data_IF_402786493797
#
_entry.id   IF_402786493797
#
_cell.length_a   1.000
_cell.length_b   1.000
_cell.length_c   1.000
_cell.angle_alpha   90.00
_cell.angle_beta   90.00
_cell.angle_gamma   90.00
#
_symmetry.space_group_name_H-M   'P 1'
#
loop_
_entity.id
_entity.type
_entity.pdbx_description
1 polymer ?
#
# COMPACT_ATOMS: atom_id res chain seq x y z
N UNK A 1 -19.49 -20.97 -15.55
CA UNK A 1 -18.18 -20.90 -15.74
C UNK A 1 -17.59 -19.48 -16.00
N UNK A 2 -16.33 -19.06 -15.18
CA UNK A 2 -16.49 -17.31 -14.90
C UNK A 2 -14.98 -17.31 -15.78
N UNK A 3 -14.95 -16.69 -16.81
CA UNK A 3 -13.57 -16.59 -17.66
C UNK A 3 -12.80 -15.76 -17.27
N UNK A 4 -11.59 -15.58 -17.27
CA UNK A 4 -10.65 -15.06 -16.73
C UNK A 4 -10.91 -13.15 -16.57
N UNK A 5 -11.04 -12.77 -15.21
CA UNK A 5 -10.99 -11.82 -14.44
C UNK A 5 -9.81 -10.86 -15.09
N UNK A 6 -9.92 -10.21 -16.34
CA UNK A 6 -9.13 -8.93 -16.48
C UNK A 6 -9.25 -7.89 -15.88
N UNK A 7 -8.24 -7.80 -15.06
CA UNK A 7 -7.90 -6.53 -14.28
C UNK A 7 -6.69 -6.13 -14.45
N UNK A 8 -6.64 -4.87 -14.20
CA UNK A 8 -4.82 -4.24 -14.95
C UNK A 8 -4.78 -3.17 -13.51
N UNK A 9 -3.83 -3.83 -13.06
CA UNK A 9 -2.85 -2.82 -12.10
C UNK A 9 -1.67 -2.67 -12.31
N UNK A 10 -1.22 -1.06 -11.68
CA UNK A 10 0.13 -0.24 -11.52
C UNK A 10 0.88 0.09 -10.34
N UNK A 11 1.45 -0.47 -9.51
CA UNK A 11 1.84 0.26 -8.38
C UNK A 11 3.07 0.79 -8.73
N UNK A 12 3.54 1.91 -8.08
CA UNK A 12 4.90 2.70 -8.38
C UNK A 12 5.16 3.00 -6.59
N UNK A 13 6.30 2.57 -6.11
CA UNK A 13 6.60 2.83 -5.03
C UNK A 13 7.99 3.65 -5.15
N UNK A 14 8.40 4.42 -4.04
CA UNK A 14 9.63 5.15 -3.43
C UNK A 14 9.42 5.30 -2.34
N UNK A 15 10.98 5.51 -2.34
CA UNK A 15 11.53 5.74 -1.20
C UNK A 15 10.87 6.79 0.24
N UNK A 16 10.78 6.54 1.69
CA UNK A 16 10.60 7.73 2.50
C UNK A 16 11.37 8.67 2.20
N UNK A 17 12.83 8.40 2.15
CA UNK A 17 13.65 9.30 2.66
C UNK A 17 15.04 8.66 3.11
N UNK A 18 15.80 9.46 2.99
CA UNK A 18 17.43 8.85 3.39
C UNK A 18 17.72 8.14 4.53
N UNK A 19 16.79 7.68 5.74
CA UNK A 19 16.69 6.90 6.53
C UNK A 19 15.73 5.93 6.97
N UNK A 20 15.08 6.08 5.88
CA UNK A 20 13.58 4.97 5.98
C UNK A 20 13.87 3.62 5.15
N UNK A 21 15.06 3.03 5.05
CA UNK A 21 15.25 1.96 3.91
C UNK A 21 14.35 0.65 4.09
N UNK A 22 13.69 0.56 5.39
CA UNK A 22 12.93 -0.56 5.88
C UNK A 22 11.44 -0.16 5.36
N UNK A 23 10.56 0.78 4.53
CA UNK A 23 9.68 1.12 3.67
C UNK A 23 9.71 1.86 2.48
N UNK A 24 8.89 1.51 1.64
CA UNK A 24 8.53 2.24 0.52
C UNK A 24 6.88 2.65 0.46
N UNK A 25 6.93 4.03 0.09
CA UNK A 25 5.67 4.50 0.01
C UNK A 25 5.11 4.88 -1.70
N UNK A 26 3.67 4.66 -1.88
CA UNK A 26 3.43 5.03 -3.31
C UNK A 26 2.23 4.91 -3.33
N UNK A 27 1.29 4.48 -4.82
CA UNK A 27 -0.10 4.23 -5.31
C UNK A 27 -0.06 3.29 -6.09
N UNK A 28 -1.22 2.57 -5.51
CA UNK A 28 -1.89 1.48 -6.69
C UNK A 28 -2.86 1.83 -7.24
N UNK A 29 -2.81 2.06 -8.72
CA UNK A 29 -4.15 2.55 -9.53
C UNK A 29 -4.92 0.80 -10.03
N UNK A 30 -6.17 0.53 -10.20
CA UNK A 30 -6.03 -0.64 -10.98
C UNK A 30 -7.51 -0.33 -11.72
N UNK A 31 -7.96 -1.03 -13.07
CA UNK A 31 -9.16 -0.99 -13.75
C UNK A 31 -9.59 -2.38 -14.12
N UNK A 32 -10.63 -2.76 -13.83
CA UNK A 32 -11.46 -4.22 -14.05
C UNK A 32 -12.47 -3.90 -15.16
N UNK A 33 -12.66 -5.00 -16.27
CA UNK A 33 -13.34 -5.33 -16.80
C UNK A 33 -15.16 -5.28 -16.61
N UNK A 34 -15.26 -5.46 -15.28
CA UNK A 34 -16.58 -6.32 -15.06
C UNK A 34 -17.24 -4.77 -14.57
N UNK A 35 -19.12 -4.24 -14.51
CA UNK A 35 -19.53 -3.38 -14.88
C UNK A 35 -19.62 -2.90 -12.98
N UNK A 36 -18.82 -3.46 -12.03
CA UNK A 36 -19.02 -2.67 -10.81
C UNK A 36 -17.76 -2.37 -10.20
N UNK A 37 -16.39 -2.54 -11.26
CA UNK A 37 -15.02 -2.35 -10.49
C UNK A 37 -14.90 -0.81 -11.16
N UNK A 38 -15.37 0.36 -10.86
CA UNK A 38 -14.97 1.59 -10.59
C UNK A 38 -12.93 1.79 -10.91
N UNK A 39 -12.61 2.31 -11.85
CA UNK A 39 -10.85 2.40 -11.59
C UNK A 39 -11.11 3.22 -10.27
N UNK A 40 -10.23 2.62 -9.26
CA UNK A 40 -9.81 2.28 -8.21
C UNK A 40 -8.12 3.19 -8.23
N UNK A 41 -7.67 4.59 -6.54
CA UNK A 41 -6.47 4.88 -6.69
C UNK A 41 -6.40 4.63 -5.16
N UNK A 42 -5.46 4.05 -4.62
CA UNK A 42 -5.10 3.42 -3.38
C UNK A 42 -3.67 4.06 -2.80
N UNK A 43 -3.67 4.83 -1.43
CA UNK A 43 -2.11 4.62 -1.32
C UNK A 43 -1.68 3.46 -0.84
N UNK A 44 -0.30 3.13 -0.93
CA UNK A 44 0.50 1.81 -0.23
C UNK A 44 1.86 2.43 0.35
N UNK A 45 1.90 1.54 1.21
CA UNK A 45 3.00 1.54 2.27
C UNK A 45 3.44 -0.44 2.13
N UNK A 46 4.91 -0.80 1.75
CA UNK A 46 5.64 -1.91 1.72
C UNK A 46 6.77 -1.47 2.77
N UNK A 47 6.40 -2.49 3.78
CA UNK A 47 7.47 -2.90 4.69
C UNK A 47 8.66 -3.81 4.30
N UNK A 48 9.97 -3.83 4.45
CA UNK A 48 10.59 -4.77 4.31
C UNK A 48 10.72 -5.84 5.66
N UNK A 49 10.65 -6.70 5.28
CA UNK A 49 10.81 -7.48 6.70
C UNK A 49 12.02 -8.56 6.70
N UNK A 50 12.73 -8.77 6.19
CA UNK A 50 14.21 -8.93 6.65
C UNK A 50 14.55 -10.47 5.17
N UNK A 51 15.53 -11.03 4.97
CA UNK A 51 15.72 -12.08 4.06
C UNK A 51 15.19 -13.26 4.53
N UNK A 52 15.30 -13.85 5.70
CA UNK A 52 14.81 -14.98 6.24
C UNK A 52 13.90 -14.58 7.73
N UNK A 53 12.50 -15.10 6.92
CA UNK A 53 11.40 -14.59 7.66
C UNK A 53 10.39 -16.00 7.73
N UNK A 54 9.71 -16.26 8.91
CA UNK A 54 8.70 -17.33 8.98
C UNK A 54 7.29 -16.77 8.46
N UNK A 55 7.67 -17.29 7.00
CA UNK A 55 6.09 -16.85 6.19
C UNK A 55 4.67 -17.40 6.96
N UNK A 56 4.50 -18.53 7.37
CA UNK A 56 3.26 -18.78 8.46
C UNK A 56 2.64 -17.78 9.47
N UNK A 57 3.95 -17.13 9.91
CA UNK A 57 3.87 -16.18 11.33
C UNK A 57 3.61 -14.88 10.60
N UNK A 58 4.14 -14.49 9.58
CA UNK A 58 3.41 -13.07 8.61
C UNK A 58 2.27 -13.17 8.50
N UNK A 59 1.88 -14.40 7.70
CA UNK A 59 0.28 -14.62 7.17
C UNK A 59 -0.67 -14.47 8.03
N UNK A 60 -0.18 -15.19 9.47
CA UNK A 60 -1.24 -15.39 10.33
C UNK A 60 -1.71 -13.72 10.83
N UNK A 61 -0.84 -12.68 10.81
CA UNK A 61 -0.50 -11.46 11.23
C UNK A 61 -1.35 -10.56 10.19
N UNK A 62 -1.79 -11.07 8.82
CA UNK A 62 -2.03 -10.32 7.75
C UNK A 62 -4.00 -10.24 8.27
N UNK A 63 -4.65 -9.21 8.11
CA UNK A 63 -5.95 -8.69 7.74
C UNK A 63 -6.29 -7.86 7.39
N UNK A 64 -7.66 -7.24 7.99
CA UNK A 64 -8.35 -6.14 7.85
C UNK A 64 -8.24 -5.32 9.68
N UNK A 65 -6.85 -4.24 9.34
CA UNK A 65 -7.11 -3.30 10.57
C UNK A 65 -7.77 -2.12 10.55
N UNK A 66 -8.31 -1.69 11.78
CA UNK A 66 -8.74 0.22 11.55
C UNK A 66 -7.81 0.84 11.72
N UNK A 67 -7.28 2.18 11.09
CA UNK A 67 -6.44 3.07 10.73
C UNK A 67 -5.95 2.89 12.03
N UNK A 68 -6.26 3.58 12.89
CA UNK A 68 -5.50 3.80 14.30
C UNK A 68 -5.45 2.27 15.21
N UNK A 69 -5.12 1.40 14.75
CA UNK A 69 -4.97 0.34 15.04
C UNK A 69 -3.65 0.05 15.76
N UNK A 70 -3.24 -0.30 16.87
CA UNK A 70 -2.14 -0.46 18.01
C UNK A 70 -1.43 -1.07 17.52
N UNK A 71 -1.60 -2.04 16.43
CA UNK A 71 -1.05 -2.99 16.14
C UNK A 71 0.08 -2.73 14.50
N UNK A 72 -0.72 -1.58 14.22
CA UNK A 72 0.05 -1.00 13.33
C UNK A 72 1.25 -0.12 13.45
N UNK A 73 2.81 -0.17 13.05
CA UNK A 73 3.57 0.69 13.34
C UNK A 73 2.96 2.14 13.29
N UNK A 74 3.88 3.25 14.18
CA UNK A 74 3.58 4.58 14.07
C UNK A 74 3.45 5.42 12.73
N UNK A 75 4.67 5.01 12.17
CA UNK A 75 5.13 5.27 10.91
C UNK A 75 4.21 5.26 9.60
N UNK A 76 3.63 3.34 9.44
CA UNK A 76 2.33 3.15 9.03
C UNK A 76 0.79 4.33 9.46
N UNK A 77 0.86 4.44 10.53
CA UNK A 77 -0.55 5.00 10.92
C UNK A 77 -0.22 6.63 10.30
N UNK A 78 0.91 7.35 10.58
CA UNK A 78 1.47 8.42 10.21
C UNK A 78 0.77 8.56 8.66
N UNK A 79 1.31 7.49 8.00
CA UNK A 79 1.44 7.45 6.52
C UNK A 79 -0.16 7.74 5.59
N UNK A 80 -1.15 6.55 6.54
CA UNK A 80 -2.37 6.56 6.39
C UNK A 80 -3.10 7.57 6.62
N UNK A 81 -2.77 8.17 7.67
CA UNK A 81 -4.03 9.26 8.24
C UNK A 81 -4.17 10.57 7.19
N UNK A 82 -5.40 10.63 6.38
CA UNK A 82 -5.29 11.87 5.64
C UNK A 82 -5.14 13.02 5.99
N UNK A 83 -4.51 13.15 7.40
CA UNK A 83 -4.34 14.96 7.50
C UNK A 83 -3.04 14.97 7.55
N UNK A 84 -2.17 13.86 7.85
CA UNK A 84 -0.73 14.37 7.56
C UNK A 84 0.06 13.72 6.79
N UNK A 85 -0.68 13.10 5.81
CA UNK A 85 -0.56 12.49 4.44
C UNK A 85 -0.07 14.05 3.41
N UNK A 86 1.18 14.11 2.96
CA UNK A 86 1.77 15.07 2.09
C UNK A 86 0.68 14.60 0.89
N UNK A 87 -0.21 15.62 -0.02
CA UNK A 87 -0.38 15.47 -0.98
C UNK A 87 1.22 15.10 -1.77
N UNK A 88 1.62 14.39 -2.59
CA UNK A 88 2.86 14.20 -3.63
C UNK A 88 2.42 15.31 -4.70
N UNK A 89 3.04 16.60 -4.64
CA UNK A 89 2.87 17.10 -5.34
C UNK A 89 3.57 17.68 -6.35
N UNK A 90 3.34 17.15 -7.96
CA UNK A 90 4.18 17.11 -8.85
C UNK A 90 5.12 18.21 -9.21
N UNK A 91 6.45 17.99 -9.15
CA UNK A 91 7.53 19.20 -8.89
C UNK A 91 7.16 19.73 -10.29
N UNK A 92 7.10 20.67 -9.77
CA UNK A 92 6.74 21.85 -11.04
C UNK A 92 7.83 22.42 -11.81
N UNK A 93 8.73 21.75 -12.92
CA UNK A 93 9.76 21.95 -13.43
C UNK A 93 9.94 23.96 -13.49
#
# INVERSE_FOLDING_TARGET
MIGPQSMIAETILTPFGEYQHVYLKGITIGVSWRKENLPYSSRMIWRYLGRDVDYRILLRNCGILPVDSRQLPPTVRNFLDPQLSECQTIPTM
#
